data_IF_794194426123
#
_entry.id   IF_794194426123
#
_cell.length_a   1.000
_cell.length_b   1.000
_cell.length_c   1.000
_cell.angle_alpha   90.00
_cell.angle_beta   90.00
_cell.angle_gamma   90.00
#
_symmetry.space_group_name_H-M   'P 1'
#
loop_
_entity.id
_entity.type
_entity.pdbx_description
1 polymer ?
#
# COMPACT_ATOMS: atom_id res chain seq x y z
N UNK A 1 63.11 63.98 -11.32
CA UNK A 1 62.45 63.66 -12.47
C UNK A 1 61.26 63.98 -12.00
N UNK A 2 60.79 64.66 -13.15
CA UNK A 2 59.24 65.33 -13.02
C UNK A 2 57.94 64.46 -13.97
N UNK A 3 56.75 64.12 -13.59
CA UNK A 3 55.47 64.81 -14.13
C UNK A 3 54.74 62.87 -14.51
N UNK A 4 53.69 62.84 -13.79
CA UNK A 4 52.53 62.14 -14.24
C UNK A 4 52.50 62.50 -16.17
N UNK A 5 51.34 61.67 -16.70
CA UNK A 5 50.68 62.09 -17.19
C UNK A 5 49.46 60.53 -17.70
N UNK A 6 48.44 60.55 -17.51
CA UNK A 6 46.98 60.16 -17.89
C UNK A 6 47.29 59.16 -19.30
N UNK A 7 45.92 57.98 -19.22
CA UNK A 7 45.29 57.40 -20.04
C UNK A 7 44.02 57.08 -19.79
N UNK A 8 43.06 57.19 -20.54
CA UNK A 8 41.68 56.47 -20.51
C UNK A 8 41.18 56.18 -22.07
N UNK A 9 41.14 55.01 -22.06
CA UNK A 9 40.87 54.67 -23.35
C UNK A 9 39.73 53.13 -22.99
N UNK A 10 38.14 53.42 -22.88
CA UNK A 10 37.34 53.01 -23.62
C UNK A 10 36.98 51.32 -24.41
N UNK A 11 36.08 51.30 -24.04
CA UNK A 11 35.23 49.70 -24.59
C UNK A 11 35.59 48.48 -24.81
N UNK A 12 34.78 47.55 -24.26
CA UNK A 12 34.42 45.97 -24.47
C UNK A 12 33.15 45.94 -23.81
N UNK A 13 32.49 45.85 -24.38
CA UNK A 13 30.84 45.04 -24.20
C UNK A 13 30.93 43.97 -24.04
N UNK A 14 31.35 43.59 -23.06
CA UNK A 14 30.61 42.00 -22.17
C UNK A 14 29.04 41.95 -21.97
N UNK A 15 28.47 41.89 -23.28
CA UNK A 15 26.98 41.24 -22.52
C UNK A 15 26.79 39.67 -22.30
N UNK A 16 26.44 39.71 -20.67
CA UNK A 16 26.57 38.83 -19.76
C UNK A 16 24.79 38.98 -19.41
N UNK A 17 23.97 37.76 -19.69
CA UNK A 17 22.61 38.34 -19.42
C UNK A 17 22.81 38.03 -17.81
N UNK A 18 22.01 39.30 -17.16
CA UNK A 18 21.40 39.36 -15.54
C UNK A 18 19.62 39.96 -15.89
N UNK A 19 19.68 39.50 -16.79
CA UNK A 19 17.63 39.19 -16.43
C UNK A 19 17.94 37.73 -15.54
N UNK A 20 18.71 38.21 -14.06
CA UNK A 20 18.27 36.96 -12.53
C UNK A 20 17.08 37.23 -13.12
N UNK A 21 16.15 36.22 -13.54
CA UNK A 21 14.43 35.67 -13.61
C UNK A 21 14.13 35.69 -12.41
N UNK A 22 13.91 36.60 -11.39
CA UNK A 22 12.98 36.32 -10.22
C UNK A 22 11.83 34.98 -10.93
N UNK A 23 12.33 33.72 -10.65
CA UNK A 23 11.28 32.90 -10.53
C UNK A 23 11.05 33.08 -9.23
N UNK A 24 10.44 33.72 -9.25
CA UNK A 24 9.56 34.19 -8.23
C UNK A 24 8.63 32.46 -7.79
N UNK A 25 9.39 31.29 -7.19
CA UNK A 25 8.99 30.25 -6.70
C UNK A 25 7.82 30.31 -6.14
N UNK A 26 6.39 30.42 -6.55
CA UNK A 26 5.29 30.22 -6.07
C UNK A 26 5.14 29.06 -4.77
N UNK A 27 5.48 29.66 -3.57
CA UNK A 27 5.25 29.24 -2.26
C UNK A 27 3.63 28.82 -2.25
N UNK A 28 3.06 27.81 -2.58
CA UNK A 28 1.93 27.33 -2.48
C UNK A 28 2.00 27.38 -1.31
N UNK A 29 0.93 28.25 -0.77
CA UNK A 29 0.34 27.53 0.96
C UNK A 29 -0.12 26.81 1.36
N UNK A 30 -0.05 25.78 2.53
CA UNK A 30 -0.33 24.52 2.49
C UNK A 30 -1.51 24.30 2.33
N UNK A 31 -1.90 23.23 0.98
CA UNK A 31 -2.90 22.74 0.04
C UNK A 31 -3.40 22.18 1.45
N UNK A 32 -5.04 22.35 1.74
CA UNK A 32 -5.82 21.57 3.38
C UNK A 32 -5.72 20.20 2.74
N UNK A 33 -4.65 20.31 1.87
CA UNK A 33 -4.96 18.02 1.72
C UNK A 33 -3.08 17.53 1.13
N UNK A 34 -2.41 17.89 2.25
CA UNK A 34 -1.07 17.44 2.12
C UNK A 34 -1.05 16.11 2.14
N UNK A 35 -1.66 14.95 1.54
CA UNK A 35 -0.88 13.51 1.48
C UNK A 35 -0.06 12.97 0.77
N UNK A 36 0.97 12.49 1.03
CA UNK A 36 1.92 11.76 0.55
C UNK A 36 1.77 10.20 0.21
N UNK A 37 1.89 9.79 -0.99
CA UNK A 37 1.78 8.32 -1.45
C UNK A 37 3.29 7.82 -1.26
N UNK A 38 3.10 6.99 -0.15
CA UNK A 38 4.35 5.83 -0.05
C UNK A 38 3.47 4.42 -0.70
N UNK A 39 4.67 3.92 -1.70
CA UNK A 39 4.16 2.29 -1.77
C UNK A 39 5.20 1.39 -0.75
N UNK A 40 3.37 0.67 -0.53
CA UNK A 40 3.82 -0.56 0.46
C UNK A 40 3.82 -2.23 0.06
N UNK A 41 3.27 -2.37 -1.00
CA UNK A 41 3.60 -3.18 -1.58
C UNK A 41 3.16 -3.27 -3.71
N UNK A 42 3.78 -4.07 -3.73
CA UNK A 42 3.56 -4.04 -5.65
C UNK A 42 4.06 -5.35 -6.10
N UNK A 43 3.74 -5.69 -7.21
CA UNK A 43 3.40 -7.31 -7.79
C UNK A 43 2.50 -8.06 -7.36
N UNK A 44 1.50 -7.51 -6.30
CA UNK A 44 0.20 -8.22 -6.27
C UNK A 44 -0.70 -9.42 -6.88
N UNK A 45 -1.02 -10.09 -6.71
CA UNK A 45 -1.95 -10.85 -7.82
C UNK A 45 -3.68 -10.99 -7.38
N UNK A 46 -3.92 -9.80 -8.04
CA UNK A 46 -5.55 -9.17 -8.05
C UNK A 46 -5.59 -9.29 -6.49
N UNK A 47 -5.08 -8.24 -6.45
CA UNK A 47 -5.82 -8.19 -4.40
C UNK A 47 -7.53 -7.31 -4.12
N UNK A 48 -7.89 -7.70 -2.97
CA UNK A 48 -9.30 -7.83 -2.76
C UNK A 48 -9.71 -7.10 -1.89
N UNK A 49 -9.19 -7.07 -0.73
CA UNK A 49 -9.78 -6.67 0.47
C UNK A 49 -8.39 -6.61 1.60
N UNK A 50 -8.54 -5.37 2.36
CA UNK A 50 -7.31 -5.40 3.40
C UNK A 50 -8.27 -5.20 4.78
N UNK A 51 -7.90 -5.20 6.12
CA UNK A 51 -8.55 -5.06 7.14
C UNK A 51 -7.12 -5.05 7.60
N UNK A 52 -7.59 -3.90 8.94
CA UNK A 52 -6.52 -3.65 10.32
C UNK A 52 -6.61 -4.90 11.68
N UNK A 53 -6.13 -5.85 11.37
CA UNK A 53 -5.94 -6.15 12.87
C UNK A 53 -5.35 -5.14 14.11
N UNK A 54 -6.02 -5.89 16.04
CA UNK A 54 -6.29 -4.92 16.83
C UNK A 54 -5.15 -4.87 16.70
N UNK A 55 -3.58 -5.23 16.74
CA UNK A 55 -2.15 -5.39 16.91
C UNK A 55 -1.42 -4.11 16.07
N UNK A 56 -2.47 -3.47 14.65
CA UNK A 56 -1.77 -2.75 14.21
C UNK A 56 -1.12 -3.51 12.70
N UNK A 57 -1.28 -4.58 12.77
CA UNK A 57 -0.86 -5.74 11.02
C UNK A 57 -2.23 -5.14 10.16
N UNK A 58 -1.98 -5.20 9.25
CA UNK A 58 -3.16 -5.14 8.12
C UNK A 58 -2.80 -6.41 7.49
N UNK A 59 -4.10 -7.28 7.45
CA UNK A 59 -4.07 -8.29 6.85
C UNK A 59 -4.77 -8.17 5.05
N UNK A 60 -4.53 -8.79 4.13
CA UNK A 60 -4.42 -8.40 2.50
C UNK A 60 -4.80 -9.92 1.95
N UNK A 61 -5.90 -9.55 1.37
CA UNK A 61 -6.55 -10.94 0.43
C UNK A 61 -6.37 -10.41 -0.68
N UNK A 62 -5.73 -12.06 -1.69
CA UNK A 62 -5.87 -11.75 -3.09
C UNK A 62 -6.56 -12.56 -4.09
N UNK A 63 -7.17 -12.59 -5.13
CA UNK A 63 -8.65 -13.42 -5.56
C UNK A 63 -8.07 -14.54 -5.08
N UNK A 64 -7.16 -15.17 -5.49
CA UNK A 64 -6.35 -16.42 -6.02
C UNK A 64 -6.02 -17.08 -4.97
N UNK A 65 -6.27 -16.60 -3.74
CA UNK A 65 -6.32 -17.21 -2.40
C UNK A 65 -5.06 -17.20 -1.39
N UNK A 66 -4.47 -16.20 -1.79
CA UNK A 66 -3.47 -15.72 -0.73
C UNK A 66 -3.78 -14.70 0.52
N UNK A 67 -3.65 -15.21 1.42
CA UNK A 67 -3.86 -14.19 2.71
C UNK A 67 -2.41 -13.72 3.46
N UNK A 68 -2.36 -12.63 3.03
CA UNK A 68 -0.74 -12.10 3.62
C UNK A 68 -0.78 -10.88 4.44
N UNK A 69 -0.30 -11.11 5.04
CA UNK A 69 -0.05 -10.25 6.77
C UNK A 69 1.22 -9.18 6.41
N UNK A 70 1.08 -7.96 6.86
CA UNK A 70 1.77 -6.80 6.39
C UNK A 70 2.20 -6.10 8.00
N UNK A 71 3.56 -6.19 8.41
CA UNK A 71 3.62 -5.61 9.42
C UNK A 71 4.43 -3.94 9.08
N UNK A 72 3.76 -2.87 10.22
CA UNK A 72 4.12 -1.44 9.52
C UNK A 72 5.78 -1.46 10.12
N UNK A 73 5.54 -1.91 11.66
CA UNK A 73 7.21 -1.69 11.93
C UNK A 73 8.50 -2.36 11.35
N UNK A 74 8.02 -3.39 10.65
CA UNK A 74 8.71 -3.77 9.75
C UNK A 74 9.07 -3.69 8.53
N UNK A 75 7.84 -2.94 7.61
CA UNK A 75 7.68 -3.06 6.31
C UNK A 75 7.79 -4.03 5.44
N UNK A 76 7.40 -5.15 6.34
CA UNK A 76 7.49 -6.75 5.53
C UNK A 76 6.41 -6.94 5.37
N UNK A 77 5.63 -7.92 3.97
CA UNK A 77 4.44 -8.21 3.31
C UNK A 77 4.75 -9.69 3.37
N UNK A 78 4.09 -10.58 4.29
CA UNK A 78 4.78 -11.98 4.03
C UNK A 78 3.03 -12.84 4.07
N UNK A 79 3.25 -13.94 2.88
CA UNK A 79 2.38 -15.09 2.69
C UNK A 79 2.17 -15.60 4.39
N UNK A 80 0.48 -14.95 4.59
CA UNK A 80 0.65 -15.80 6.12
C UNK A 80 -0.57 -17.41 5.98
N UNK A 81 -0.88 -17.20 4.43
CA UNK A 81 -1.77 -18.52 4.08
C UNK A 81 -2.16 -18.58 3.02
N UNK A 82 -2.18 -19.69 1.91
CA UNK A 82 -2.45 -20.06 0.92
C UNK A 82 -4.02 -20.88 0.96
N UNK A 83 -4.93 -20.42 0.89
CA UNK A 83 -6.21 -20.84 0.63
C UNK A 83 -6.92 -21.34 -0.61
N UNK A 84 -6.99 -22.84 -0.75
CA UNK A 84 -7.61 -23.04 -2.36
C UNK A 84 -8.81 -22.76 -2.78
N UNK A 85 -8.88 -22.30 -3.69
CA UNK A 85 -10.11 -21.61 -4.29
C UNK A 85 -10.12 -22.01 -5.60
N UNK A 86 -11.24 -22.03 -6.19
CA UNK A 86 -11.91 -22.04 -8.02
C UNK A 86 -11.43 -20.49 -7.99
N UNK A 87 -10.72 -20.05 -9.01
CA UNK A 87 -10.35 -18.64 -9.28
C UNK A 87 -10.65 -18.61 -10.80
N UNK A 88 -11.83 -19.09 -11.79
CA UNK A 88 -12.28 -19.00 -13.12
C UNK A 88 -13.22 -18.05 -13.15
N UNK A 89 -12.83 -16.69 -14.00
CA UNK A 89 -13.78 -15.63 -13.78
C UNK A 89 -13.37 -15.22 -12.90
N UNK A 90 -14.77 -14.53 -12.18
CA UNK A 90 -15.00 -13.44 -10.86
C UNK A 90 -14.68 -14.45 -9.50
N UNK A 91 -14.44 -15.69 -10.12
CA UNK A 91 -14.49 -16.54 -8.33
C UNK A 91 -12.90 -16.49 -7.51
N UNK A 92 -13.35 -17.08 -6.15
CA UNK A 92 -12.04 -16.83 -6.18
C UNK A 92 -12.62 -16.11 -4.29
N UNK A 93 -10.95 -15.74 -3.63
CA UNK A 93 -11.39 -15.26 -2.43
C UNK A 93 -11.76 -13.82 -2.26
N UNK A 94 -13.16 -12.95 -2.14
CA UNK A 94 -13.51 -11.91 -2.24
C UNK A 94 -13.28 -10.80 -1.18
N UNK A 95 -13.07 -11.31 -0.16
CA UNK A 95 -13.83 -10.48 0.96
C UNK A 95 -13.46 -10.94 2.41
N UNK A 96 -13.25 -10.13 3.25
CA UNK A 96 -12.41 -10.27 4.53
C UNK A 96 -13.61 -9.40 5.30
N UNK A 97 -13.80 -10.28 6.72
CA UNK A 97 -13.45 -9.35 7.70
C UNK A 97 -12.92 -10.35 9.16
N UNK A 98 -12.49 -8.77 9.98
CA UNK A 98 -12.01 -9.09 11.19
C UNK A 98 -12.86 -9.23 12.93
N UNK A 99 -13.37 -10.14 13.03
CA UNK A 99 -14.45 -9.75 14.35
C UNK A 99 -14.14 -9.25 15.04
N UNK A 100 -14.88 -7.99 15.85
CA UNK A 100 -14.77 -6.99 16.84
C UNK A 100 -14.29 -7.66 18.26
N UNK A 101 -14.60 -9.05 18.26
CA UNK A 101 -13.94 -9.59 20.23
C UNK A 101 -12.46 -10.38 19.18
N UNK A 102 -11.77 -10.14 18.33
CA UNK A 102 -10.54 -10.61 18.09
C UNK A 102 -9.43 -10.76 19.07
N UNK A 103 -9.57 -9.86 20.07
CA UNK A 103 -8.53 -10.36 21.10
C UNK A 103 -8.90 -11.56 21.96
N UNK A 104 -9.85 -11.95 21.79
CA UNK A 104 -10.42 -12.72 22.67
C UNK A 104 -10.53 -14.36 21.57
N UNK A 105 -11.08 -14.23 20.65
CA UNK A 105 -11.39 -15.42 19.95
C UNK A 105 -10.74 -15.64 18.66
N UNK A 106 -9.94 -14.30 17.64
CA UNK A 106 -9.23 -14.90 16.96
C UNK A 106 -10.04 -14.92 15.56
N UNK A 107 -10.89 -14.45 15.53
CA UNK A 107 -11.75 -14.61 14.12
C UNK A 107 -11.97 -14.04 13.38
N UNK A 108 -11.99 -14.71 12.14
CA UNK A 108 -11.55 -13.85 10.90
C UNK A 108 -13.02 -14.12 9.49
N UNK A 109 -13.26 -13.70 8.92
CA UNK A 109 -14.60 -14.38 8.34
C UNK A 109 -14.21 -14.01 6.75
N UNK A 110 -14.32 -15.46 5.35
CA UNK A 110 -14.37 -14.53 4.58
C UNK A 110 -15.08 -15.67 3.60
N UNK A 111 -15.29 -14.62 2.25
CA UNK A 111 -16.12 -14.77 1.45
C UNK A 111 -14.83 -15.13 0.12
N UNK A 112 -15.83 -16.90 0.29
CA UNK A 112 -14.69 -17.05 -1.20
C UNK A 112 -15.73 -18.58 -2.01
N UNK A 113 -15.00 -19.02 -2.98
CA UNK A 113 -15.49 -19.73 -4.00
C UNK A 113 -14.47 -21.16 -3.34
N UNK A 114 -14.85 -21.97 -2.97
CA UNK A 114 -14.13 -23.45 -2.87
C UNK A 114 -14.04 -24.16 -3.23
N UNK A 115 -12.67 -25.17 -3.76
CA UNK A 115 -12.25 -25.79 -4.52
C UNK A 115 -13.53 -27.20 -4.46
N UNK A 116 -14.23 -27.75 -5.09
CA UNK A 116 -15.32 -28.84 -5.04
C UNK A 116 -15.86 -29.30 -6.35
N UNK A 117 -17.27 -30.10 -6.04
CA UNK A 117 -17.83 -30.26 -7.48
C UNK A 117 -19.04 -29.34 -7.41
N UNK A 118 -18.98 -28.58 -6.60
CA UNK A 118 -20.55 -27.55 -6.29
C UNK A 118 -19.83 -25.75 -7.16
N UNK A 119 -20.43 -25.02 -7.66
CA UNK A 119 -19.95 -23.97 -8.12
C UNK A 119 -20.86 -23.05 -7.03
N UNK A 120 -20.24 -22.61 -5.90
CA UNK A 120 -20.73 -22.11 -5.26
C UNK A 120 -19.46 -21.03 -4.35
N UNK A 121 -20.18 -19.47 -4.03
CA UNK A 121 -19.28 -18.78 -2.93
C UNK A 121 -20.13 -19.10 -1.96
N UNK A 122 -19.36 -18.87 -0.82
CA UNK A 122 -19.72 -19.19 0.63
C UNK A 122 -19.11 -18.03 1.82
N UNK A 123 -20.00 -18.11 2.97
CA UNK A 123 -18.95 -17.11 3.73
C UNK A 123 -18.21 -18.27 5.04
N UNK A 124 -17.40 -18.59 5.47
CA UNK A 124 -17.02 -18.95 6.40
C UNK A 124 -16.20 -18.28 7.90
N UNK A 125 -16.29 -18.63 8.87
CA UNK A 125 -15.34 -18.37 9.87
C UNK A 125 -14.37 -19.52 10.11
N UNK A 126 -12.77 -18.77 10.79
CA UNK A 126 -11.86 -19.43 10.73
C UNK A 126 -11.34 -18.51 12.01
N UNK A 127 -10.51 -19.60 13.09
CA UNK A 127 -9.42 -18.78 13.57
C UNK A 127 -8.06 -18.22 12.74
N UNK A 128 -7.72 -17.72 13.00
CA UNK A 128 -5.95 -16.79 12.44
C UNK A 128 -5.28 -16.76 13.54
N UNK A 129 -4.86 -17.70 13.91
CA UNK A 129 -3.46 -17.34 15.25
C UNK A 129 -2.28 -17.69 14.66
N UNK A 130 -1.12 -17.18 15.35
CA UNK A 130 0.41 -18.01 15.03
C UNK A 130 0.95 -17.21 13.49
N UNK A 131 -0.11 -16.28 13.31
CA UNK A 131 0.38 -15.66 11.65
C UNK A 131 0.02 -16.31 10.75
N UNK A 132 -1.34 -17.56 10.90
CA UNK A 132 -1.43 -18.12 9.67
C UNK A 132 -3.08 -18.47 10.20
N UNK A 133 -3.56 -18.99 9.19
CA UNK A 133 -5.22 -19.70 9.15
C UNK A 133 -5.52 -21.04 9.93
N UNK A 134 -6.01 -20.92 10.66
CA UNK A 134 -6.40 -22.80 10.98
C UNK A 134 -7.32 -23.26 9.84
N UNK A 135 -7.23 -24.05 9.19
CA UNK A 135 -7.81 -24.56 8.22
C UNK A 135 -8.85 -25.71 9.02
N UNK A 136 -8.47 -26.35 9.93
CA UNK A 136 -8.91 -27.40 10.53
C UNK A 136 -10.55 -26.51 11.56
N UNK A 137 -10.33 -24.95 11.73
CA UNK A 137 -11.40 -24.05 12.31
C UNK A 137 -12.60 -23.92 11.92
N UNK A 138 -12.55 -24.02 10.30
CA UNK A 138 -13.53 -23.73 9.30
C UNK A 138 -14.98 -24.11 9.90
N UNK A 139 -16.00 -22.89 10.03
CA UNK A 139 -17.14 -22.95 10.41
C UNK A 139 -17.93 -22.20 8.92
N UNK A 140 -18.66 -22.70 8.18
CA UNK A 140 -19.19 -22.55 6.79
C UNK A 140 -20.97 -21.58 7.73
N UNK A 141 -21.12 -20.59 7.56
CA UNK A 141 -22.31 -20.02 7.98
C UNK A 141 -23.61 -19.40 6.53
N UNK A 142 -22.99 -19.08 5.63
CA UNK A 142 -23.88 -19.12 4.54
C UNK A 142 -23.34 -19.94 3.14
#
# INVERSE_FOLDING_TARGET
MYRNLRGLSMLSALLLCVFCQNCASKKEGPTKFAFSKTVVAEALNEPMQIAELPDGKIMLIERRGAIKLFDPATGLLNVAHELPVISENEDGLMGLAVDPNWSQNHWIYLYYSPVGDEVVNQISRFVFENGSLDRASEKVLL
#
